data_IF_024436949391
#
_entry.id   IF_024436949391
#
_cell.length_a   1.000
_cell.length_b   1.000
_cell.length_c   1.000
_cell.angle_alpha   90.00
_cell.angle_beta   90.00
_cell.angle_gamma   90.00
#
_symmetry.space_group_name_H-M   'P 1'
#
loop_
_entity.id
_entity.type
_entity.pdbx_description
1 polymer ?
#
# COMPACT_ATOMS: atom_id res chain seq x y z
N UNK A 1 -7.75 -19.80 1.90
CA UNK A 1 -6.69 -18.69 1.54
C UNK A 1 -6.27 -18.42 2.73
N UNK A 2 -5.12 -18.57 3.26
CA UNK A 2 -4.71 -17.92 5.19
C UNK A 2 -4.67 -16.34 4.90
N UNK A 3 -5.07 -15.71 5.94
CA UNK A 3 -4.87 -14.25 5.95
C UNK A 3 -3.53 -14.05 5.68
N UNK A 4 -2.34 -14.83 6.30
CA UNK A 4 -1.45 -14.12 5.74
C UNK A 4 -0.69 -13.70 4.14
N UNK A 5 -1.43 -14.77 3.24
CA UNK A 5 -0.86 -14.54 2.05
C UNK A 5 -1.37 -13.26 1.24
N UNK A 6 -3.02 -13.65 1.87
CA UNK A 6 -3.72 -12.12 1.53
C UNK A 6 -2.90 -10.56 2.00
N UNK A 7 -2.10 -10.46 2.89
CA UNK A 7 -1.23 -9.47 3.38
C UNK A 7 0.31 -9.61 2.27
N UNK A 8 0.51 -10.50 2.67
CA UNK A 8 1.74 -10.37 1.43
C UNK A 8 1.57 -9.96 -0.01
N UNK A 9 0.20 -10.38 -0.52
CA UNK A 9 -0.26 -9.86 -1.60
C UNK A 9 -0.10 -8.42 -2.06
N UNK A 10 -0.66 -8.00 -0.95
CA UNK A 10 -0.96 -6.38 -0.56
C UNK A 10 -0.20 -5.87 -0.29
N UNK A 11 0.89 -6.30 0.32
CA UNK A 11 2.48 -5.51 0.74
C UNK A 11 3.02 -5.91 -0.84
N UNK A 12 3.27 -6.51 -1.42
CA UNK A 12 3.76 -7.07 -3.09
C UNK A 12 3.32 -5.91 -3.54
N UNK A 13 1.80 -5.74 -3.65
CA UNK A 13 1.14 -4.41 -5.18
C UNK A 13 1.32 -3.14 -4.40
N UNK A 14 1.82 -2.79 -3.07
CA UNK A 14 2.16 -1.67 -2.77
C UNK A 14 3.46 -1.26 -3.12
N UNK A 15 4.51 -2.34 -3.08
CA UNK A 15 6.12 -2.14 -3.49
C UNK A 15 5.78 -1.80 -4.93
N UNK A 16 5.36 -2.78 -5.69
CA UNK A 16 5.28 -2.45 -6.95
C UNK A 16 4.35 -1.16 -7.55
N UNK A 17 3.59 -0.83 -6.87
CA UNK A 17 3.07 0.35 -7.13
C UNK A 17 4.13 1.38 -7.34
N UNK A 18 4.59 1.29 -5.92
CA UNK A 18 5.52 2.59 -5.09
C UNK A 18 6.40 2.59 -6.31
N UNK A 19 7.21 1.64 -6.45
CA UNK A 19 8.16 1.34 -7.56
C UNK A 19 8.16 1.96 -9.04
N UNK A 20 6.98 1.38 -9.34
CA UNK A 20 6.10 1.81 -10.75
C UNK A 20 5.92 3.45 -10.96
N UNK A 21 5.48 4.08 -9.63
CA UNK A 21 5.29 5.45 -9.79
C UNK A 21 6.12 5.89 -8.25
N UNK A 22 7.82 6.74 -8.54
CA UNK A 22 8.32 6.64 -6.92
C UNK A 22 7.80 8.33 -6.99
N UNK A 23 7.12 8.88 -8.12
CA UNK A 23 6.90 10.19 -7.98
C UNK A 23 5.20 10.22 -7.15
N UNK A 24 4.41 9.05 -7.00
CA UNK A 24 3.56 8.67 -6.46
C UNK A 24 3.84 8.92 -4.82
N UNK A 25 4.08 9.93 -3.74
CA UNK A 25 3.54 9.50 -2.94
C UNK A 25 2.00 9.58 -2.95
N UNK A 26 1.84 8.54 -2.86
CA UNK A 26 0.20 8.08 -2.60
C UNK A 26 -0.41 7.58 -1.24
N UNK A 27 -1.42 8.94 -0.70
CA UNK A 27 -1.78 8.41 0.68
C UNK A 27 -2.43 6.87 0.03
N UNK A 28 -2.78 6.13 1.45
CA UNK A 28 -3.24 4.85 1.53
C UNK A 28 -4.72 5.08 0.63
N UNK A 29 -5.40 5.77 0.72
CA UNK A 29 -6.14 6.26 0.04
C UNK A 29 -5.99 6.12 -2.12
N UNK A 30 -4.91 7.14 -2.06
CA UNK A 30 -5.06 7.03 -3.24
C UNK A 30 -4.17 6.08 -3.87
N UNK A 31 -3.20 4.79 -3.31
CA UNK A 31 -2.92 3.44 -3.45
C UNK A 31 -4.19 2.85 -3.57
N UNK A 32 -5.06 2.58 -2.76
CA UNK A 32 -6.53 1.72 -2.60
C UNK A 32 -7.12 2.54 -3.81
N UNK A 33 -7.50 4.00 -4.23
CA UNK A 33 -8.11 4.23 -5.76
C UNK A 33 -7.39 4.08 -6.89
N UNK A 34 -5.93 4.13 -6.99
CA UNK A 34 -5.34 4.18 -7.91
C UNK A 34 -5.38 2.32 -8.87
N UNK A 35 -4.98 1.54 -7.27
CA UNK A 35 -4.81 -0.09 -7.72
C UNK A 35 -5.95 -0.57 -7.64
N UNK A 36 -6.89 -0.19 -6.80
CA UNK A 36 -8.41 -0.96 -6.72
C UNK A 36 -9.74 -0.60 -7.74
N UNK A 37 -9.38 0.79 -8.66
CA UNK A 37 -9.69 1.13 -9.88
C UNK A 37 -9.24 -0.23 -11.01
N UNK A 38 -8.13 -0.37 -11.12
CA UNK A 38 -8.13 -1.61 -11.74
C UNK A 38 -8.13 -2.64 -11.84
N UNK A 39 -8.66 -3.27 -10.84
CA UNK A 39 -8.78 -4.71 -10.39
C UNK A 39 -9.55 -4.92 -8.97
N UNK A 40 -10.66 -5.98 -9.74
CA UNK A 40 -12.01 -5.86 -8.79
C UNK A 40 -11.64 -6.49 -7.78
N UNK A 41 -10.91 -5.99 -6.93
CA UNK A 41 -10.44 -6.54 -5.39
C UNK A 41 -11.64 -6.29 -4.17
N UNK A 42 -11.93 -6.57 -3.43
CA UNK A 42 -12.74 -6.95 -2.17
C UNK A 42 -11.80 -6.23 -1.29
N UNK A 43 -10.18 -5.93 -1.51
CA UNK A 43 -9.48 -5.89 -0.16
C UNK A 43 -10.16 -4.36 0.19
N UNK A 44 -10.37 -4.82 1.74
CA UNK A 44 -10.99 -3.45 2.94
C UNK A 44 -10.03 -2.52 3.00
N UNK A 45 -10.23 -1.36 2.53
CA UNK A 45 -9.10 -0.11 3.06
C UNK A 45 -8.60 -0.37 4.37
N UNK A 46 -8.88 -1.53 5.28
CA UNK A 46 -8.59 -1.72 6.17
C UNK A 46 -7.27 -2.98 6.13
N UNK A 47 -7.42 -3.83 5.24
CA UNK A 47 -6.14 -4.51 4.85
C UNK A 47 -5.06 -3.62 4.64
N UNK A 48 -4.92 -2.59 3.44
CA UNK A 48 -4.26 -2.11 2.85
C UNK A 48 -3.46 -1.24 3.99
N UNK A 49 -4.46 -0.20 4.88
CA UNK A 49 -3.77 -0.12 5.72
C UNK A 49 -3.07 -0.82 6.50
N UNK A 50 -3.25 -1.84 7.10
CA UNK A 50 -2.90 -2.82 7.64
C UNK A 50 -1.03 -2.99 7.23
N UNK A 51 -1.27 -3.07 5.90
CA UNK A 51 -0.29 -3.68 5.16
C UNK A 51 0.90 -2.57 4.77
N UNK A 52 0.59 -1.12 4.69
CA UNK A 52 1.37 0.20 5.09
C UNK A 52 1.96 0.19 6.48
N UNK A 53 1.13 0.27 7.50
CA UNK A 53 1.50 0.05 8.72
C UNK A 53 2.62 -1.38 8.79
N UNK A 54 2.43 -2.37 8.88
CA UNK A 54 3.25 -3.62 8.72
C UNK A 54 5.03 -3.32 7.98
N UNK A 55 4.33 -2.53 6.38
CA UNK A 55 6.00 -1.62 5.80
C UNK A 55 6.89 -0.69 6.25
N UNK A 56 5.45 0.04 6.82
CA UNK A 56 6.37 1.23 7.73
C UNK A 56 7.13 0.99 8.79
N UNK A 57 6.88 0.03 9.64
CA UNK A 57 7.17 -0.63 11.11
C UNK A 57 8.81 -1.42 10.93
N UNK A 58 8.49 -2.04 9.69
CA UNK A 58 9.92 -2.37 9.23
C UNK A 58 10.85 -1.56 8.55
N UNK A 59 10.42 -0.15 8.12
CA UNK A 59 11.45 0.75 7.66
C UNK A 59 11.83 0.42 6.21
N UNK A 60 10.15 -0.42 5.94
CA UNK A 60 10.88 -0.33 4.08
C UNK A 60 9.92 0.66 3.31
N UNK A 61 9.07 1.29 3.82
CA UNK A 61 8.39 2.50 3.29
C UNK A 61 8.82 3.58 4.48
N UNK A 62 8.92 4.98 3.99
CA UNK A 62 8.56 6.15 5.35
C UNK A 62 7.31 6.91 4.42
N UNK A 63 6.73 7.36 5.70
CA UNK A 63 5.69 8.39 6.04
C UNK A 63 6.48 9.85 5.74
N UNK A 64 5.68 10.21 5.40
CA UNK A 64 6.49 11.95 4.78
C UNK A 64 5.18 12.91 6.04
N UNK A 65 5.75 13.37 6.50
CA UNK A 65 5.14 13.60 8.00
C UNK A 65 4.40 14.96 7.63
N UNK A 66 4.65 15.92 6.69
CA UNK A 66 3.32 16.75 6.26
C UNK A 66 2.36 16.36 5.14
N UNK A 67 2.33 15.25 4.88
CA UNK A 67 1.33 14.61 3.99
C UNK A 67 1.44 13.63 4.06
N UNK A 68 -0.03 13.07 4.49
CA UNK A 68 -0.20 11.00 4.35
C UNK A 68 0.02 10.53 3.61
N UNK A 69 1.11 10.52 2.71
CA UNK A 69 1.80 9.61 1.48
C UNK A 69 2.60 9.22 2.21
N UNK A 70 2.81 8.11 1.38
CA UNK A 70 4.29 7.54 1.39
C UNK A 70 4.91 6.84 0.05
N UNK A 71 6.49 7.01 0.44
CA UNK A 71 7.23 6.71 -0.29
C UNK A 71 8.24 5.11 -0.20
N UNK A 72 8.88 4.64 -0.80
CA UNK A 72 10.24 3.76 -0.57
C UNK A 72 11.45 4.81 -0.24
#
# INVERSE_FOLDING_TARGET
>A
MKMNDIHSEIQTGIINYLSAHPEACASVQGICNQWLSNEKYLHNIDQVQTAVDGLLSRGEMHKRADTNKYSL
#
